data_IF_312689846191
#
_entry.id   IF_312689846191
#
_cell.length_a   1.000
_cell.length_b   1.000
_cell.length_c   1.000
_cell.angle_alpha   90.00
_cell.angle_beta   90.00
_cell.angle_gamma   90.00
#
_symmetry.space_group_name_H-M   'P 1'
#
loop_
_entity.id
_entity.type
_entity.pdbx_description
1 polymer ?
#
# COMPACT_ATOMS: atom_id res chain seq x y z
N UNK A 1 0.35 3.13 -11.68
CA UNK A 1 0.09 4.09 -10.52
C UNK A 1 -1.30 5.11 -10.51
N UNK A 2 -2.09 5.42 -9.55
CA UNK A 2 -3.65 6.16 -9.53
C UNK A 2 -3.14 7.48 -9.14
N UNK A 3 -3.14 8.25 -10.13
CA UNK A 3 -3.20 9.64 -10.29
C UNK A 3 -4.61 10.36 -9.36
N UNK A 4 -4.45 11.71 -9.14
CA UNK A 4 -5.69 12.37 -8.83
C UNK A 4 -6.57 12.35 -10.02
N UNK A 5 -8.00 12.17 -9.93
CA UNK A 5 -9.04 11.56 -10.86
C UNK A 5 -8.52 10.58 -11.91
N UNK A 6 -7.54 9.94 -11.07
CA UNK A 6 -6.90 8.65 -12.48
C UNK A 6 -8.17 7.04 -11.82
N UNK A 7 -8.65 7.51 -11.09
CA UNK A 7 -9.38 6.13 -10.73
C UNK A 7 -10.31 5.12 -11.59
N UNK A 8 -10.76 5.91 -12.83
CA UNK A 8 -11.46 5.21 -13.47
C UNK A 8 -10.23 4.95 -14.39
N UNK A 9 -9.48 4.79 -14.99
CA UNK A 9 -8.06 4.71 -15.79
C UNK A 9 -7.66 3.84 -15.25
N UNK A 10 -7.23 3.28 -13.65
CA UNK A 10 -7.06 2.38 -12.80
C UNK A 10 -7.64 1.50 -13.06
N UNK A 11 -9.60 1.31 -12.77
CA UNK A 11 -10.18 0.19 -12.87
C UNK A 11 -10.27 -0.60 -13.93
N UNK A 12 -9.99 0.42 -15.32
CA UNK A 12 -9.83 -0.22 -16.82
C UNK A 12 -8.45 -0.94 -16.59
N UNK A 13 -7.49 -0.59 -16.40
CA UNK A 13 -6.52 -1.27 -16.29
C UNK A 13 -6.92 -2.37 -15.41
N UNK A 14 -7.37 -2.76 -14.76
CA UNK A 14 -7.49 -3.83 -13.61
C UNK A 14 -8.66 -4.72 -14.88
N UNK A 15 -8.87 -4.43 -15.12
CA UNK A 15 -10.08 -4.72 -16.07
C UNK A 15 -9.21 -5.66 -17.92
N UNK A 16 -8.49 -4.95 -18.29
CA UNK A 16 -7.35 -5.62 -19.22
C UNK A 16 -6.45 -6.72 -18.33
N UNK A 17 -6.17 -5.95 -16.96
CA UNK A 17 -5.19 -7.18 -16.36
C UNK A 17 -5.91 -8.52 -15.69
N UNK A 18 -7.05 -8.65 -15.96
CA UNK A 18 -8.05 -9.53 -15.80
C UNK A 18 -8.35 -10.16 -17.11
N UNK A 19 -8.44 -9.43 -18.17
CA UNK A 19 -8.67 -10.37 -20.02
C UNK A 19 -7.34 -10.78 -19.79
N UNK A 20 -6.16 -10.12 -19.41
CA UNK A 20 -5.12 -10.85 -19.42
C UNK A 20 -4.30 -11.81 -18.44
N UNK A 21 -5.25 -12.35 -17.79
CA UNK A 21 -4.84 -13.11 -17.15
C UNK A 21 -4.55 -13.41 -15.91
N UNK A 22 -4.26 -12.04 -15.27
CA UNK A 22 -3.91 -11.48 -13.52
C UNK A 22 -4.92 -11.82 -12.58
N UNK A 23 -4.10 -12.51 -11.83
CA UNK A 23 -4.94 -12.65 -10.68
C UNK A 23 -5.55 -11.57 -9.34
N UNK A 24 -4.25 -10.94 -9.55
CA UNK A 24 -3.95 -9.38 -8.42
C UNK A 24 -3.84 -8.70 -9.01
N UNK A 25 -3.98 -7.50 -8.45
CA UNK A 25 -3.33 -5.93 -9.32
C UNK A 25 -2.98 -5.63 -8.34
N UNK A 26 -2.27 -4.65 -8.12
CA UNK A 26 -1.30 -3.77 -6.79
C UNK A 26 -2.12 -2.00 -7.25
N UNK A 27 -2.79 -1.81 -6.45
CA UNK A 27 -2.72 0.23 -6.68
C UNK A 27 -1.74 0.61 -6.01
N UNK A 28 -1.31 1.23 -6.85
CA UNK A 28 0.24 2.46 -5.79
C UNK A 28 -0.51 3.43 -6.11
N UNK A 29 -1.15 3.84 -4.60
CA UNK A 29 -2.09 5.33 -4.59
C UNK A 29 -1.38 6.29 -3.92
N UNK A 30 0.18 6.22 -3.63
CA UNK A 30 0.66 7.15 -3.31
C UNK A 30 0.70 8.65 -4.43
N UNK A 31 0.93 8.85 -5.38
CA UNK A 31 0.73 9.93 -6.25
C UNK A 31 -1.25 10.32 -5.84
N UNK A 32 -1.96 9.88 -5.70
CA UNK A 32 -2.99 10.61 -5.29
C UNK A 32 -3.43 11.13 -3.90
N UNK A 33 -2.67 9.94 -3.20
CA UNK A 33 -2.66 10.68 -1.91
C UNK A 33 -1.51 12.31 -1.50
N UNK A 34 -0.64 12.19 -2.19
CA UNK A 34 -0.04 13.21 -2.12
C UNK A 34 -0.25 14.61 -2.65
N UNK A 35 -1.54 13.83 -3.91
CA UNK A 35 -2.29 15.20 -4.62
C UNK A 35 -3.42 15.76 -3.34
N UNK A 36 -3.84 15.07 -2.85
CA UNK A 36 -4.96 15.26 -1.94
C UNK A 36 -4.66 15.46 -0.43
N UNK A 37 -3.68 15.33 -0.42
CA UNK A 37 -3.10 15.67 1.24
C UNK A 37 -2.71 17.08 0.77
N UNK A 38 -1.91 17.14 -0.09
CA UNK A 38 -1.07 18.30 -0.30
C UNK A 38 -1.87 19.79 -0.94
N UNK A 39 -3.13 19.43 -1.09
CA UNK A 39 -4.09 20.51 -1.24
C UNK A 39 -5.38 20.83 -0.36
N UNK A 40 -5.14 19.64 0.92
CA UNK A 40 -6.28 20.04 2.05
C UNK A 40 -7.15 19.87 2.08
N UNK A 41 -7.28 18.50 0.86
CA UNK A 41 -9.05 17.72 0.50
C UNK A 41 -8.50 16.13 0.99
N UNK A 42 -7.50 15.73 2.28
CA UNK A 42 -7.05 14.72 2.60
C UNK A 42 -8.43 13.82 2.70
N UNK A 43 -9.29 13.90 3.10
CA UNK A 43 -10.52 13.09 3.10
C UNK A 43 -11.16 12.89 2.05
N UNK A 44 -10.97 13.21 0.46
CA UNK A 44 -11.21 12.58 -0.29
C UNK A 44 -11.03 11.44 -0.94
N UNK A 45 -9.21 11.38 -0.56
CA UNK A 45 -8.47 10.49 -0.79
C UNK A 45 -9.01 9.08 -0.29
N UNK A 46 -9.69 8.91 1.26
CA UNK A 46 -10.23 7.77 1.82
C UNK A 46 -11.62 7.50 0.75
N UNK A 47 -12.45 8.57 -0.12
CA UNK A 47 -13.35 8.17 -0.45
C UNK A 47 -13.16 7.62 -1.81
N UNK A 48 -12.31 8.38 -2.78
CA UNK A 48 -11.11 7.99 -4.13
C UNK A 48 -10.76 6.33 -3.90
N UNK A 49 -10.23 6.29 -3.01
CA UNK A 49 -9.68 4.88 -2.52
C UNK A 49 -10.29 3.80 -2.17
N UNK A 50 -11.45 4.16 -1.51
CA UNK A 50 -12.24 3.05 -1.02
C UNK A 50 -13.32 2.65 -2.42
N UNK A 51 -13.73 3.59 -3.33
CA UNK A 51 -14.22 3.24 -4.48
C UNK A 51 -13.66 2.74 -5.27
N UNK A 52 -11.94 2.76 -5.49
CA UNK A 52 -10.54 1.68 -6.61
C UNK A 52 -10.81 0.52 -5.95
N UNK A 53 -10.79 0.26 -4.81
CA UNK A 53 -10.92 -1.08 -3.72
C UNK A 53 -11.91 -1.64 -4.56
N UNK A 54 -13.29 -1.43 -4.11
CA UNK A 54 -14.73 -1.23 -4.04
C UNK A 54 -15.39 -1.77 -5.21
N UNK A 55 -14.71 -0.95 -6.54
CA UNK A 55 -14.91 -1.90 -7.54
C UNK A 55 -13.96 -2.66 -8.55
N UNK A 56 -13.09 -2.45 -7.65
CA UNK A 56 -11.87 -3.93 -8.42
C UNK A 56 -12.35 -4.93 -8.74
N UNK A 57 -12.40 -5.54 -10.27
CA UNK A 57 -12.48 -6.78 -10.57
C UNK A 57 -11.57 -7.97 -10.13
N UNK A 58 -10.30 -7.30 -9.55
CA UNK A 58 -9.73 -8.16 -9.06
C UNK A 58 -9.22 -7.86 -7.75
N UNK A 59 -8.98 -8.98 -6.83
CA UNK A 59 -8.46 -8.80 -5.45
C UNK A 59 -7.20 -7.73 -6.01
N UNK A 60 -7.14 -6.62 -4.86
CA UNK A 60 -6.11 -5.86 -4.60
C UNK A 60 -5.33 -5.78 -3.65
N UNK A 61 -4.15 -5.80 -4.11
CA UNK A 61 -2.83 -4.49 -3.27
C UNK A 61 -2.61 -3.33 -2.83
N UNK A 62 -3.31 -3.04 -1.79
CA UNK A 62 -3.19 -1.35 -1.91
C UNK A 62 -1.75 -1.03 -0.86
N UNK A 63 -1.19 -0.18 -1.83
CA UNK A 63 0.11 0.41 -1.57
C UNK A 63 0.03 1.78 -1.29
N UNK A 64 0.49 2.52 -0.59
CA UNK A 64 0.82 4.30 -0.82
C UNK A 64 2.64 3.99 -0.09
N UNK A 65 3.08 4.23 -1.31
CA UNK A 65 4.71 4.02 -1.35
C UNK A 65 5.23 5.49 -0.86
N UNK A 66 6.42 5.35 0.44
CA UNK A 66 6.89 6.77 0.81
C UNK A 66 8.21 7.13 -0.22
N UNK A 67 8.37 8.24 -0.36
CA UNK A 67 9.74 9.07 -1.40
C UNK A 67 10.80 8.05 -1.06
N UNK A 68 10.97 7.79 0.25
CA UNK A 68 12.34 7.10 1.10
C UNK A 68 12.27 5.68 0.13
N UNK A 69 11.29 4.99 -0.24
CA UNK A 69 11.34 3.82 -0.87
C UNK A 69 10.97 4.10 -2.58
N UNK A 70 10.73 4.92 -3.52
CA UNK A 70 10.68 5.40 -4.61
C UNK A 70 9.05 5.40 -4.73
N UNK A 71 8.62 5.84 -3.45
CA UNK A 71 7.11 6.53 -4.03
C UNK A 71 7.26 7.66 -4.26
N UNK A 72 5.44 8.35 -4.37
CA UNK A 72 5.04 9.61 -4.23
C UNK A 72 4.92 10.70 -2.99
N UNK A 73 5.05 9.30 -1.76
CA UNK A 73 4.14 9.90 -0.72
C UNK A 73 5.07 11.13 0.16
N UNK A 74 4.84 11.55 0.91
CA UNK A 74 6.03 12.58 1.42
C UNK A 74 5.59 13.29 2.92
N UNK A 75 3.86 12.68 3.10
CA UNK A 75 3.18 12.90 4.06
C UNK A 75 3.37 12.21 5.39
N UNK A 76 2.75 12.06 6.61
CA UNK A 76 2.84 11.39 7.99
C UNK A 76 2.65 10.02 8.13
N UNK A 77 3.17 8.76 8.44
CA UNK A 77 2.63 7.94 8.86
C UNK A 77 1.16 7.44 9.91
N UNK A 78 0.69 8.65 10.50
CA UNK A 78 -0.43 8.78 11.45
C UNK A 78 -1.52 9.51 9.81
N UNK A 79 -1.16 9.83 9.22
CA UNK A 79 -2.37 9.90 8.56
C UNK A 79 -2.41 8.60 7.31
N UNK A 80 -1.40 7.64 7.15
CA UNK A 80 -1.20 6.76 6.01
C UNK A 80 -1.69 5.65 7.10
N UNK A 81 -1.83 5.25 8.08
CA UNK A 81 -1.99 4.53 9.22
C UNK A 81 -3.96 4.73 8.74
N UNK A 82 -4.24 5.97 9.24
CA UNK A 82 -5.47 6.02 9.39
C UNK A 82 -6.19 5.86 7.95
N UNK A 83 -6.01 6.07 7.02
CA UNK A 83 -6.07 5.33 5.49
C UNK A 83 -6.25 4.09 5.08
N UNK A 84 -4.82 3.37 5.94
CA UNK A 84 -5.44 2.03 5.73
C UNK A 84 -6.40 1.61 6.38
N UNK A 85 -6.35 1.91 8.23
CA UNK A 85 -7.53 1.55 8.93
C UNK A 85 -8.99 1.69 8.41
N UNK A 86 -9.18 3.14 7.87
CA UNK A 86 -10.79 3.02 7.46
C UNK A 86 -10.89 1.87 6.61
N UNK A 87 -10.21 1.24 5.59
CA UNK A 87 -10.18 1.14 3.94
C UNK A 87 -10.34 -0.52 4.77
N UNK A 88 -9.56 -1.02 5.66
CA UNK A 88 -9.37 -2.83 5.80
C UNK A 88 -11.03 -2.51 6.98
N UNK A 89 -11.63 -1.55 7.49
CA UNK A 89 -13.24 -2.00 7.96
C UNK A 89 -13.76 -1.97 7.23
N UNK A 90 -14.15 -1.45 5.95
CA UNK A 90 -14.66 -0.97 4.83
C UNK A 90 -15.35 -2.41 4.47
N UNK A 91 -16.66 -2.42 3.85
CA UNK A 91 -17.55 -3.63 3.10
C UNK A 91 -16.72 -4.46 2.61
N UNK A 92 -15.57 -3.25 1.75
CA UNK A 92 -14.91 -3.98 0.97
C UNK A 92 -13.02 -3.63 0.48
N UNK A 93 -12.78 -4.53 1.73
CA UNK A 93 -11.27 -4.37 1.81
C UNK A 93 -10.09 -5.08 0.88
N UNK A 94 -8.99 -4.10 0.86
CA UNK A 94 -8.45 -4.58 -0.09
C UNK A 94 -7.86 -6.22 0.33
N UNK A 95 -7.42 -6.87 -0.52
CA UNK A 95 -6.68 -8.50 -0.43
C UNK A 95 -5.87 -8.17 0.60
N UNK A 96 -4.72 -7.56 0.13
CA UNK A 96 -3.37 -7.04 0.89
C UNK A 96 -3.14 -5.42 1.06
N UNK A 97 -2.52 -5.15 2.20
CA UNK A 97 -1.95 -3.76 2.59
C UNK A 97 -0.46 -4.01 2.16
N UNK A 98 0.30 -3.01 1.21
CA UNK A 98 1.59 -3.19 1.21
C UNK A 98 2.42 -1.80 2.22
N UNK A 99 3.34 -2.40 3.60
CA UNK A 99 3.72 -1.16 4.58
C UNK A 99 5.14 -1.52 4.48
N UNK A 100 6.00 -0.75 4.09
CA UNK A 100 7.22 -0.35 3.93
C UNK A 100 8.05 -1.47 5.99
N UNK A 101 9.09 -2.02 5.88
CA UNK A 101 8.81 -2.32 6.92
C UNK A 101 9.84 -1.07 7.98
N UNK A 102 10.57 -0.32 7.19
CA UNK A 102 10.90 0.76 8.09
C UNK A 102 10.17 1.70 8.45
N UNK A 103 8.70 1.79 8.17
CA UNK A 103 7.38 2.67 8.84
C UNK A 103 6.92 1.99 9.41
N UNK A 104 6.39 0.64 9.39
CA UNK A 104 5.80 -0.35 10.50
C UNK A 104 6.51 -0.34 11.68
N UNK A 105 8.41 -0.33 11.54
CA UNK A 105 8.96 -0.02 13.13
C UNK A 105 9.23 1.34 13.78
N UNK A 106 8.84 2.65 12.60
CA UNK A 106 9.30 4.03 13.06
C UNK A 106 7.76 4.23 13.47
N UNK A 107 6.39 3.88 13.17
CA UNK A 107 5.63 4.52 13.20
C UNK A 107 4.91 3.79 13.96
N UNK A 108 4.46 3.84 15.90
CA UNK A 108 3.58 2.64 16.68
C UNK A 108 1.84 2.89 15.97
N UNK A 109 1.77 4.40 15.76
CA UNK A 109 0.12 4.84 15.35
C UNK A 109 0.22 3.91 13.86
N UNK A 110 0.46 3.72 13.13
CA UNK A 110 0.38 2.95 11.97
C UNK A 110 0.44 1.82 11.76
N UNK A 111 1.08 0.75 12.88
CA UNK A 111 1.36 -0.27 13.02
C UNK A 111 -0.02 -1.08 13.71
N UNK A 112 -0.27 -0.08 14.90
CA UNK A 112 -1.27 -0.11 15.98
C UNK A 112 -2.58 -0.27 14.82
N UNK A 113 -2.87 0.88 14.10
CA UNK A 113 -4.02 1.01 13.45
C UNK A 113 -3.88 0.36 12.41
N UNK A 114 -2.99 -0.09 11.82
CA UNK A 114 -2.77 -1.07 10.68
C UNK A 114 -3.46 -2.97 11.33
N UNK A 115 -2.68 -2.96 12.10
CA UNK A 115 -2.56 -4.47 12.69
C UNK A 115 -3.62 -4.43 13.56
N UNK A 116 -4.14 -4.08 14.48
CA UNK A 116 -5.60 -3.80 14.71
C UNK A 116 -7.22 -4.06 13.72
N UNK A 117 -6.81 -3.81 12.52
CA UNK A 117 -7.54 -3.58 11.44
C UNK A 117 -7.27 -4.84 10.51
N UNK A 118 -6.58 -5.31 10.63
CA UNK A 118 -6.31 -6.48 9.54
C UNK A 118 -7.28 -7.38 8.99
N UNK A 119 -8.17 -8.03 10.23
CA UNK A 119 -9.07 -8.95 9.81
C UNK A 119 -8.84 -10.26 8.65
N UNK A 120 -9.56 -9.91 7.72
CA UNK A 120 -9.29 -11.04 6.64
C UNK A 120 -7.97 -10.80 5.65
N UNK A 121 -7.74 -9.92 5.50
CA UNK A 121 -6.26 -8.75 5.07
C UNK A 121 -5.35 -9.26 5.18
N UNK A 122 -4.77 -9.69 4.01
CA UNK A 122 -2.99 -9.79 3.98
C UNK A 122 -2.13 -8.49 4.82
N UNK A 123 -1.05 -8.44 5.61
CA UNK A 123 -0.06 -7.76 5.29
C UNK A 123 1.23 -8.01 4.87
N UNK A 124 1.48 -6.92 3.58
CA UNK A 124 3.10 -7.66 2.77
C UNK A 124 3.51 -6.58 3.53
N UNK A 125 4.89 -6.65 4.52
CA UNK A 125 5.82 -6.13 4.65
C UNK A 125 7.03 -5.80 3.67
N UNK A 126 7.14 -5.10 3.21
CA UNK A 126 8.38 -4.45 2.04
C UNK A 126 9.45 -3.73 2.22
N UNK A 127 10.44 -3.83 1.10
CA UNK A 127 11.61 -3.14 1.46
C UNK A 127 11.99 -2.64 0.32
N UNK A 128 12.32 -1.70 -0.29
CA UNK A 128 13.13 -1.65 -1.57
C UNK A 128 14.27 -0.92 -1.71
N UNK A 129 15.02 -1.03 -2.07
CA UNK A 129 16.43 -0.70 -2.72
C UNK A 129 16.63 -0.29 -4.11
N UNK A 130 16.82 1.40 -4.70
CA UNK A 130 17.38 1.01 -5.76
C UNK A 130 18.93 1.36 -5.93
N UNK A 131 19.40 1.06 -5.36
CA UNK A 131 21.06 1.34 -5.51
C UNK A 131 21.65 0.16 -6.16
N UNK A 132 21.37 -1.25 -6.15
CA UNK A 132 21.59 -2.41 -6.28
C UNK A 132 21.14 -3.82 -5.13
N UNK A 133 21.41 -4.63 -5.32
CA UNK A 133 20.96 -5.59 -4.57
C UNK A 133 21.75 -5.50 -3.34
N UNK A 134 20.95 -5.42 -2.27
CA UNK A 134 21.40 -4.92 -0.87
C UNK A 134 22.31 -5.78 0.00
N UNK A 135 23.51 -5.24 0.40
CA UNK A 135 24.26 -6.36 0.94
C UNK A 135 23.42 -7.36 2.08
N UNK A 136 22.07 -5.73 2.55
CA UNK A 136 21.71 -6.33 3.83
C UNK A 136 20.38 -7.41 3.68
N UNK A 137 20.00 -7.83 2.60
CA UNK A 137 18.81 -9.15 1.75
C UNK A 137 18.62 -9.85 3.00
N UNK A 138 19.65 -10.40 3.67
CA UNK A 138 18.91 -11.57 4.52
C UNK A 138 18.57 -11.04 5.82
N UNK A 139 19.43 -9.88 5.89
CA UNK A 139 18.79 -9.46 7.59
C UNK A 139 17.69 -8.48 7.29
N UNK A 140 17.63 -7.67 6.34
CA UNK A 140 16.18 -7.46 6.23
C UNK A 140 14.89 -8.36 5.61
N UNK A 141 15.08 -9.25 5.68
CA UNK A 141 14.11 -10.69 5.35
C UNK A 141 13.98 -11.03 7.11
N UNK A 142 15.14 -11.13 7.93
CA UNK A 142 14.76 -11.86 9.14
C UNK A 142 14.22 -10.58 10.13
N UNK A 143 14.20 -9.23 9.91
CA UNK A 143 13.82 -8.22 10.34
C UNK A 143 12.39 -8.24 10.24
N UNK A 144 11.88 -8.24 8.92
CA UNK A 144 10.33 -8.53 8.63
C UNK A 144 9.68 -9.69 9.11
N UNK A 145 10.90 -10.71 9.26
CA UNK A 145 9.80 -11.92 9.79
C UNK A 145 9.73 -11.63 11.41
N UNK A 146 10.86 -11.27 12.27
CA UNK A 146 10.26 -10.82 13.65
C UNK A 146 8.92 -10.07 13.37
N UNK A 147 8.30 -9.31 12.45
CA UNK A 147 6.96 -9.02 13.02
C UNK A 147 5.86 -10.30 12.32
N UNK A 148 5.43 -11.20 13.20
CA UNK A 148 4.32 -12.19 12.96
C UNK A 148 3.61 -12.11 12.38
N UNK A 149 2.78 -10.71 12.23
CA UNK A 149 1.79 -10.50 12.07
C UNK A 149 1.49 -10.40 10.01
N UNK A 150 2.46 -10.30 9.29
CA UNK A 150 3.29 -10.43 8.08
C UNK A 150 2.68 -11.72 7.28
N UNK A 151 1.88 -11.59 6.02
CA UNK A 151 1.42 -12.68 5.60
C UNK A 151 2.57 -13.06 4.06
N UNK A 152 3.04 -11.76 3.78
CA UNK A 152 3.91 -11.45 3.04
C UNK A 152 4.86 -10.79 3.05
N UNK A 153 6.73 -11.60 2.98
CA UNK A 153 7.65 -10.39 3.32
C UNK A 153 8.06 -9.97 1.67
N UNK A 154 8.10 -8.60 0.77
CA UNK A 154 8.45 -8.56 0.16
C UNK A 154 9.84 -7.59 -0.11
N UNK A 155 10.90 -7.91 -0.97
CA UNK A 155 12.05 -7.05 -1.36
C UNK A 155 12.02 -7.07 -2.93
N UNK A 156 12.35 -5.26 -2.95
CA UNK A 156 12.54 -5.43 -4.39
C UNK A 156 13.86 -4.50 -4.87
N UNK A 157 14.44 -4.62 -5.70
CA UNK A 157 16.06 -3.74 -5.85
C UNK A 157 16.13 -3.94 -7.30
N UNK A 158 17.05 -3.08 -7.70
CA UNK A 158 17.67 -3.06 -9.17
C UNK A 158 18.61 -4.44 -9.38
N UNK A 159 18.37 -4.74 -10.38
CA UNK A 159 19.31 -5.64 -10.59
C UNK A 159 20.29 -4.97 -11.86
#
# INVERSE_FOLDING_TARGET
>A
MVEAGGVEGALRAARDAKAAGADLVEFRVDPLCEALVGSGVGESAFVEVGHLCGSSVLPCVLTCRVEEEGGAYSGDDVWRGELYGRLLGSETPPRYVDVEVSAWERSAALRERVGGSLGECGLILSAHDFSGVPASLFRDMERMRRHGEAAVLKVAFRA
#
